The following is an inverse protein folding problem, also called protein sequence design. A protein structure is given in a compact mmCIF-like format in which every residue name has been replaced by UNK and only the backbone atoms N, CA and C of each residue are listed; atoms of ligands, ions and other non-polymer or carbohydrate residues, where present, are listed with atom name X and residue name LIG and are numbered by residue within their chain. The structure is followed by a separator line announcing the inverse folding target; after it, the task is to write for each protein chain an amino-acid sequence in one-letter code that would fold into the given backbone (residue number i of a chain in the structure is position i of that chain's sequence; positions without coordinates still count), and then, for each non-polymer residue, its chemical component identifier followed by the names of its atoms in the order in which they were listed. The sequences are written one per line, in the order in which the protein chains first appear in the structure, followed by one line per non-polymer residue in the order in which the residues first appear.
data_IF_809954767492
#
_entry.id   IF_809954767492
#
_cell.length_a   1.000
_cell.length_b   1.000
_cell.length_c   1.000
_cell.angle_alpha   90.00
_cell.angle_beta   90.00
_cell.angle_gamma   90.00
#
_symmetry.space_group_name_H-M   'P 1'
#
loop_
_entity.id
_entity.type
_entity.pdbx_description
1 polymer ?
#
# COMPACT_ATOMS: atom_id res chain seq x y z
N UNK A 1 2.78 -6.94 17.03
CA UNK A 1 3.80 -7.81 15.51
C UNK A 1 4.28 -6.45 14.89
N UNK A 2 4.85 -6.71 14.33
CA UNK A 2 5.44 -6.13 12.84
C UNK A 2 5.15 -7.12 11.45
N UNK A 3 4.67 -6.67 10.84
CA UNK A 3 4.26 -6.92 9.30
C UNK A 3 4.69 -6.18 8.03
N UNK A 4 5.02 -6.90 7.42
CA UNK A 4 5.19 -6.18 5.90
C UNK A 4 4.06 -6.25 4.60
N UNK A 5 3.50 -5.23 4.29
CA UNK A 5 2.20 -5.53 3.14
C UNK A 5 2.97 -5.05 2.08
N UNK A 6 2.17 -5.01 1.28
CA UNK A 6 2.91 -5.10 -0.16
C UNK A 6 1.36 -4.84 -0.80
N UNK A 7 1.10 -3.72 -1.17
CA UNK A 7 -0.02 -2.92 -1.83
C UNK A 7 0.22 -2.96 -3.45
N UNK A 8 -1.06 -3.22 -4.28
CA UNK A 8 -1.26 -2.45 -5.51
C UNK A 8 -2.62 -2.49 -6.13
N UNK A 9 -2.94 -1.04 -5.87
CA UNK A 9 -4.25 -0.55 -6.58
C UNK A 9 -4.35 -0.63 -7.68
N UNK A 10 -5.88 -0.71 -8.25
CA UNK A 10 -5.44 -1.44 -10.27
C UNK A 10 -7.39 -0.55 -9.98
N UNK A 11 -7.96 0.59 -10.20
CA UNK A 11 -8.27 1.05 -11.06
C UNK A 11 -8.73 0.80 -12.01
N UNK A 12 -10.00 0.54 -12.47
CA UNK A 12 -10.26 -0.07 -13.36
C UNK A 12 -11.09 0.99 -14.71
N UNK A 13 -10.10 1.99 -15.23
CA UNK A 13 -11.06 3.21 -15.56
C UNK A 13 -9.90 3.70 -15.73
N UNK A 14 -9.89 4.76 -17.37
CA UNK A 14 -8.60 5.08 -18.61
C UNK A 14 -7.83 6.00 -17.56
N UNK A 15 -8.05 6.59 -16.65
CA UNK A 15 -7.62 7.64 -15.35
C UNK A 15 -6.74 7.32 -14.83
N UNK A 16 -6.19 5.89 -14.62
CA UNK A 16 -5.84 5.02 -13.64
C UNK A 16 -4.70 5.47 -12.92
N UNK A 17 -4.09 6.62 -13.73
CA UNK A 17 -2.66 6.42 -13.04
C UNK A 17 -3.03 7.27 -11.98
N UNK A 18 -3.48 8.78 -12.21
CA UNK A 18 -4.03 9.48 -10.89
C UNK A 18 -4.40 8.90 -9.50
N UNK A 19 -5.18 8.12 -9.20
CA UNK A 19 -5.78 7.39 -8.21
C UNK A 19 -4.74 6.53 -7.64
N UNK A 20 -3.58 6.07 -8.39
CA UNK A 20 -2.30 5.50 -7.84
C UNK A 20 -1.42 6.26 -7.35
N UNK A 21 -0.97 7.32 -8.13
CA UNK A 21 -0.40 8.22 -7.49
C UNK A 21 -0.79 8.73 -6.34
N UNK A 22 -2.21 9.77 -6.25
CA UNK A 22 -2.47 9.94 -4.99
C UNK A 22 -2.93 9.09 -3.68
N UNK A 23 -2.68 7.64 -3.73
CA UNK A 23 -3.08 6.58 -3.22
C UNK A 23 -1.34 6.64 -2.57
N UNK A 24 0.04 6.78 -3.59
CA UNK A 24 1.22 6.10 -2.88
C UNK A 24 1.37 7.17 -2.06
N UNK A 25 0.75 9.07 -2.67
CA UNK A 25 1.34 10.36 -2.01
C UNK A 25 0.93 9.86 -0.49
N UNK A 26 -0.59 9.15 -0.36
CA UNK A 26 -0.92 8.90 0.96
C UNK A 26 -0.24 8.44 1.79
N UNK A 27 0.09 7.09 1.48
CA UNK A 27 0.93 5.77 1.92
C UNK A 27 2.32 6.67 2.61
N UNK A 28 2.89 7.46 1.71
CA UNK A 28 4.19 8.45 2.16
C UNK A 28 3.98 9.09 3.00
N UNK A 29 2.82 9.78 3.37
CA UNK A 29 2.60 10.84 4.13
C UNK A 29 2.65 10.13 5.74
N UNK A 30 2.40 8.66 5.67
CA UNK A 30 2.20 8.66 7.00
C UNK A 30 3.92 8.36 7.78
N UNK A 31 3.74 8.07 8.83
CA UNK A 31 4.66 7.83 10.00
C UNK A 31 5.52 6.13 9.88
N UNK A 32 4.48 5.43 8.78
CA UNK A 32 5.26 4.11 8.16
C UNK A 32 6.22 4.28 7.64
N UNK A 33 7.36 3.35 7.33
CA UNK A 33 8.18 3.12 6.59
C UNK A 33 7.46 2.64 5.35
N UNK A 34 7.92 3.37 3.87
CA UNK A 34 6.91 2.78 2.78
C UNK A 34 8.08 2.73 1.77
N UNK A 35 8.50 1.92 0.96
CA UNK A 35 9.62 1.53 0.08
C UNK A 35 8.39 1.35 -1.70
N UNK A 36 8.71 1.58 -2.61
CA UNK A 36 8.06 1.43 -3.83
C UNK A 36 8.99 1.00 -4.95
N UNK A 37 8.09 -0.03 -5.83
CA UNK A 37 8.89 -0.69 -7.57
C UNK A 37 7.88 -0.33 -8.52
N UNK A 38 8.36 -0.80 -9.60
CA UNK A 38 7.50 -0.59 -10.99
C UNK A 38 5.94 -1.42 -10.60
N UNK A 39 6.08 -2.31 -9.45
CA UNK A 39 4.86 -3.40 -9.65
C UNK A 39 3.78 -3.30 -8.82
N UNK A 40 4.55 -2.66 -7.64
CA UNK A 40 4.17 -2.48 -5.85
C UNK A 40 4.13 -1.46 -5.03
N UNK A 41 4.16 -1.20 -4.20
CA UNK A 41 4.07 -0.19 -2.57
C UNK A 41 4.17 -1.29 -1.56
N UNK A 42 5.15 -0.94 -0.86
CA UNK A 42 5.19 -1.61 0.48
C UNK A 42 5.25 -0.46 1.23
N UNK A 43 4.45 -1.35 2.71
CA UNK A 43 4.39 -0.63 4.36
C UNK A 43 4.69 -1.42 4.83
N UNK A 44 5.73 -1.07 5.85
CA UNK A 44 5.79 -1.33 6.98
C UNK A 44 5.77 -0.96 8.24
N UNK A 45 5.27 -2.02 9.17
CA UNK A 45 5.26 -1.63 10.81
C UNK A 45 4.38 -2.34 11.71
N UNK A 46 4.02 -1.85 12.62
CA UNK A 46 3.04 -2.41 13.55
C UNK A 46 2.18 -2.95 13.32
N UNK A 47 1.21 -4.23 13.60
CA UNK A 47 0.40 -4.92 12.23
C UNK A 47 -1.25 -3.74 12.64
N UNK A 48 -1.60 -3.92 13.90
CA UNK A 48 -2.91 -3.19 14.36
C UNK A 48 -3.34 -1.69 14.08
N UNK A 49 -1.77 -0.76 14.23
CA UNK A 49 -2.06 0.69 13.82
C UNK A 49 -1.65 0.70 12.02
N UNK A 50 -0.81 -0.18 11.81
CA UNK A 50 -0.79 -0.27 9.70
C UNK A 50 -2.46 -0.48 9.08
N UNK A 51 -2.56 -1.70 10.19
CA UNK A 51 -4.27 -1.89 9.19
C UNK A 51 -4.92 -0.49 9.92
N UNK A 52 -4.98 -0.11 10.80
CA UNK A 52 -5.73 1.30 11.08
C UNK A 52 -6.04 2.57 9.73
N UNK A 53 -4.71 2.41 9.85
CA UNK A 53 -3.99 3.60 8.81
C UNK A 53 -5.21 2.65 7.39
N UNK A 54 -4.44 1.69 6.80
CA UNK A 54 -4.62 1.03 5.59
C UNK A 54 -6.16 0.71 4.91
N UNK A 55 -6.92 0.77 6.61
CA UNK A 55 -8.44 0.74 6.23
C UNK A 55 -8.90 2.34 6.13
N UNK A 56 -8.85 3.48 6.54
CA UNK A 56 -8.89 4.80 6.38
C UNK A 56 -8.30 5.19 4.50
N UNK A 57 -7.23 4.80 4.39
CA UNK A 57 -6.71 5.01 3.28
C UNK A 57 -7.41 4.05 1.90
N UNK A 58 -7.38 2.92 2.37
CA UNK A 58 -8.06 2.27 0.88
C UNK A 58 -9.69 2.52 1.14
N UNK A 59 -10.43 3.18 2.21
CA UNK A 59 -11.71 3.67 1.85
C UNK A 59 -12.06 5.04 1.22
N UNK A 60 -10.65 5.82 1.97
CA UNK A 60 -10.37 7.36 0.78
C UNK A 60 -10.44 7.14 -0.51
N UNK A 61 -9.31 6.32 -0.79
CA UNK A 61 -9.21 5.83 -2.53
C UNK A 61 -9.98 4.95 -3.22
N UNK A 62 -11.34 4.30 -2.05
CA UNK A 62 -11.97 3.59 -3.19
C UNK A 62 -13.23 4.73 -3.19
N UNK A 63 -13.66 5.81 -2.62
CA UNK A 63 -14.45 6.55 -2.77
C UNK A 63 -14.49 7.41 -3.84
N UNK A 64 -13.24 7.79 -4.04
CA UNK A 64 -12.50 8.15 -5.51
C UNK A 64 -12.45 7.20 -6.53
N UNK A 65 -12.75 6.50 -6.77
CA UNK A 65 -13.30 5.70 -7.83
C UNK A 65 -14.58 4.86 -8.45
N UNK A 66 -14.73 4.45 -9.26
CA UNK A 66 -16.25 4.41 -9.98
C UNK A 66 -16.34 2.82 -10.12
N UNK A 67 -14.79 2.27 -10.28
CA UNK A 67 -14.69 0.47 -10.21
C UNK A 67 -13.05 0.33 -9.93
N UNK A 68 -12.85 -0.48 -9.09
CA UNK A 68 -10.99 -0.87 -8.69
C UNK A 68 -11.18 -1.93 -8.23
N UNK A 69 -9.76 -2.48 -7.81
CA UNK A 69 -9.64 -3.90 -6.87
C UNK A 69 -8.23 -3.39 -6.46
N UNK A 70 -7.90 -4.17 -5.48
CA UNK A 70 -6.34 -4.18 -4.23
C UNK A 70 -6.50 -5.30 -4.05
N UNK A 71 -4.56 -5.47 -4.28
CA UNK A 71 -4.25 -6.63 -4.01
C UNK A 71 -3.46 -6.45 -2.80
N UNK A 72 -3.84 -6.79 -1.75
CA UNK A 72 -2.90 -7.10 -0.26
C UNK A 72 -2.10 -8.25 0.00
N UNK A 73 -1.02 -8.59 0.06
CA UNK A 73 -0.18 -9.54 0.75
C UNK A 73 0.74 -9.37 1.97
N UNK A 74 0.29 -9.43 3.03
CA UNK A 74 0.68 -9.28 4.15
C UNK A 74 1.73 -10.97 4.89
N UNK A 75 3.00 -9.89 5.42
CA UNK A 75 3.81 -11.04 5.57
C UNK A 75 4.28 -10.68 6.89
N UNK A 76 3.91 -12.13 8.00
CA UNK A 76 4.63 -12.15 9.18
C UNK A 76 5.93 -11.88 9.15
N UNK A 77 5.96 -10.65 9.66
CA UNK A 77 7.87 -10.00 9.85
C UNK A 77 8.25 -8.79 9.37
N UNK A 78 9.15 -8.08 9.48
CA UNK A 78 9.17 -6.92 9.32
C UNK A 78 10.50 -7.39 8.28
N UNK A 79 9.69 -7.01 7.17
CA UNK A 79 11.02 -7.76 5.75
C UNK A 79 11.94 -6.24 5.09
N UNK A 80 11.58 -5.14 5.42
CA UNK A 80 12.40 -3.83 4.77
C UNK A 80 13.66 -3.61 5.09
N UNK A 81 14.49 -4.68 5.53
CA UNK A 81 15.98 -4.86 5.33
C UNK A 81 16.61 -5.55 4.57
N UNK A 82 15.33 -6.82 3.66
CA UNK A 82 15.55 -7.66 2.75
C UNK A 82 16.50 -7.14 1.39
N UNK A 83 17.33 -7.60 1.37
CA UNK A 83 18.45 -7.67 -0.22
C UNK A 83 17.89 -9.28 -0.71
N UNK A 84 17.41 -9.40 -1.73
CA UNK A 84 17.92 -10.45 -2.56
C UNK A 84 19.69 -10.43 -2.84
N UNK A 85 20.00 -11.92 -2.19
CA UNK A 85 21.18 -12.40 -1.99
C UNK A 85 21.61 -13.20 -3.70
N UNK A 86 21.02 -13.06 -4.46
CA UNK A 86 21.61 -13.47 -5.84
C UNK A 86 21.34 -12.48 -6.80
#
# INVERSE_FOLDING_TARGET
MNVSIEITLMPLQDQYEAPIKEFIKCLRASDFKVLENPLSTQIYGAYAPLMIFLTEAIEASFNGLDAGMINLKIVKSDRSGYRSNF
#
